data_IF_998862808981
#
_entry.id   IF_998862808981
#
_cell.length_a   1.000
_cell.length_b   1.000
_cell.length_c   1.000
_cell.angle_alpha   90.00
_cell.angle_beta   90.00
_cell.angle_gamma   90.00
#
_symmetry.space_group_name_H-M   'P 1'
#
loop_
_entity.id
_entity.type
_entity.pdbx_description
1 polymer ?
#
# COMPACT_ATOMS: atom_id res chain seq x y z
N UNK A 1 -15.75 -74.20 -41.55
CA UNK A 1 -16.64 -73.19 -41.90
C UNK A 1 -16.15 -72.46 -40.61
N UNK A 2 -15.16 -71.59 -40.95
CA UNK A 2 -14.42 -70.55 -40.00
C UNK A 2 -13.76 -69.57 -40.64
N UNK A 3 -14.40 -68.28 -41.03
CA UNK A 3 -14.03 -67.31 -42.22
C UNK A 3 -13.39 -66.52 -40.94
N UNK A 4 -11.80 -66.14 -41.41
CA UNK A 4 -10.66 -65.22 -40.23
C UNK A 4 -10.39 -64.11 -41.12
N UNK A 5 -10.98 -63.20 -41.25
CA UNK A 5 -11.44 -61.97 -41.92
C UNK A 5 -9.69 -60.99 -41.89
N UNK A 6 -8.84 -60.74 -42.28
CA UNK A 6 -7.75 -60.30 -41.89
C UNK A 6 -7.91 -59.05 -42.69
N UNK A 7 -7.61 -57.62 -41.63
CA UNK A 7 -7.67 -56.39 -41.93
C UNK A 7 -6.90 -55.49 -43.05
N UNK A 8 -7.42 -54.42 -44.00
CA UNK A 8 -6.32 -53.85 -44.71
C UNK A 8 -5.40 -52.83 -43.95
N UNK A 9 -4.22 -52.42 -43.69
CA UNK A 9 -3.14 -51.55 -43.19
C UNK A 9 -3.55 -50.50 -44.02
N UNK A 10 -4.10 -49.50 -43.54
CA UNK A 10 -3.89 -48.10 -44.46
C UNK A 10 -2.97 -47.19 -43.84
N UNK A 11 -1.92 -47.24 -44.50
CA UNK A 11 -0.96 -46.21 -44.54
C UNK A 11 -1.29 -44.82 -44.27
N UNK A 12 -1.00 -44.07 -43.12
CA UNK A 12 -0.94 -42.70 -42.70
C UNK A 12 -0.26 -42.41 -42.72
N UNK A 13 0.33 -41.10 -44.15
CA UNK A 13 1.58 -40.29 -44.19
C UNK A 13 1.12 -39.35 -43.00
N UNK A 14 1.70 -39.37 -41.89
CA UNK A 14 1.81 -37.63 -41.18
C UNK A 14 2.62 -36.90 -41.64
N UNK A 15 2.54 -35.80 -42.15
CA UNK A 15 2.95 -34.54 -42.89
C UNK A 15 3.67 -33.95 -41.48
N UNK A 16 4.72 -33.93 -40.65
CA UNK A 16 5.02 -33.16 -39.92
C UNK A 16 5.40 -31.85 -40.52
N UNK A 17 4.26 -30.85 -40.44
CA UNK A 17 4.97 -29.26 -40.22
C UNK A 17 5.69 -28.79 -39.09
N UNK A 18 6.98 -28.26 -39.57
CA UNK A 18 7.90 -27.91 -38.88
C UNK A 18 7.31 -26.54 -38.37
N UNK A 19 6.33 -26.40 -37.21
CA UNK A 19 6.46 -25.38 -36.49
C UNK A 19 7.71 -24.67 -36.34
N UNK A 20 8.48 -23.48 -37.10
CA UNK A 20 9.30 -22.92 -36.50
C UNK A 20 9.85 -22.62 -35.30
N UNK A 21 10.11 -23.21 -34.18
CA UNK A 21 10.28 -22.10 -32.63
C UNK A 21 10.62 -21.05 -32.71
N UNK A 22 10.21 -20.01 -33.20
CA UNK A 22 10.71 -18.62 -32.84
C UNK A 22 11.41 -18.65 -31.17
N UNK A 23 12.78 -18.83 -31.51
CA UNK A 23 13.61 -18.97 -30.15
C UNK A 23 12.48 -17.61 -29.21
N UNK A 24 12.27 -17.84 -28.06
CA UNK A 24 12.14 -16.43 -27.27
C UNK A 24 13.26 -15.68 -27.63
N UNK A 25 13.19 -14.33 -27.70
CA UNK A 25 14.29 -13.25 -27.30
C UNK A 25 14.63 -13.28 -25.56
N UNK A 26 15.81 -13.88 -25.29
CA UNK A 26 16.14 -13.59 -23.57
C UNK A 26 16.15 -12.15 -23.60
N UNK A 27 15.05 -11.95 -22.62
CA UNK A 27 14.79 -10.42 -22.13
C UNK A 27 16.47 -9.72 -21.52
N UNK A 28 16.73 -8.60 -22.47
CA UNK A 28 17.75 -8.17 -22.18
C UNK A 28 17.74 -7.60 -20.70
N UNK A 29 18.81 -7.86 -19.73
CA UNK A 29 18.81 -7.61 -18.43
C UNK A 29 18.48 -5.83 -18.23
N UNK A 30 17.34 -6.35 -17.37
CA UNK A 30 16.83 -4.97 -16.98
C UNK A 30 18.25 -4.07 -15.83
N UNK A 31 18.88 -2.61 -16.47
CA UNK A 31 19.55 -2.40 -15.42
C UNK A 31 19.15 -2.14 -14.13
N UNK A 32 20.29 -2.27 -13.03
CA UNK A 32 19.76 -2.41 -11.93
C UNK A 32 19.11 -0.81 -11.23
N UNK A 33 17.94 -0.83 -10.67
CA UNK A 33 17.41 0.37 -10.48
C UNK A 33 18.21 1.49 -9.83
N UNK A 34 18.18 2.95 -10.39
CA UNK A 34 19.01 3.95 -9.51
C UNK A 34 18.54 4.07 -8.16
N UNK A 35 18.83 3.78 -6.95
CA UNK A 35 18.60 3.60 -5.91
C UNK A 35 18.99 5.27 -4.84
N UNK A 36 19.01 5.96 -5.77
CA UNK A 36 19.54 7.39 -5.22
C UNK A 36 18.63 8.06 -4.14
N UNK A 37 17.13 7.99 -4.57
CA UNK A 37 16.03 8.81 -4.67
C UNK A 37 15.57 8.28 -3.14
N UNK A 38 15.78 6.84 -3.15
CA UNK A 38 15.11 5.92 -1.85
C UNK A 38 15.92 5.95 -0.79
N UNK A 39 17.08 5.81 -1.48
CA UNK A 39 18.70 6.14 -0.44
C UNK A 39 18.91 7.46 0.54
N UNK A 40 18.45 8.54 -0.26
CA UNK A 40 18.25 10.05 0.22
C UNK A 40 16.87 10.02 1.18
N UNK A 41 15.97 9.23 0.75
CA UNK A 41 14.49 9.12 1.56
C UNK A 41 14.93 8.73 3.12
N UNK A 42 15.81 7.21 2.90
CA UNK A 42 16.38 6.33 4.36
C UNK A 42 17.29 7.56 5.23
N UNK A 43 18.13 7.91 4.22
CA UNK A 43 18.96 9.08 5.14
C UNK A 43 17.99 10.15 5.98
N UNK A 44 17.00 10.27 5.56
CA UNK A 44 16.48 11.90 5.70
C UNK A 44 15.01 10.73 7.08
N UNK A 45 15.29 9.83 6.81
CA UNK A 45 14.32 9.14 8.03
C UNK A 45 14.91 8.49 9.26
N UNK A 46 16.54 9.10 9.37
CA UNK A 46 17.41 8.96 9.91
C UNK A 46 18.41 7.24 9.89
N UNK A 47 17.82 6.41 8.92
CA UNK A 47 18.82 5.31 8.47
C UNK A 47 20.25 5.31 8.61
N UNK A 48 20.84 4.85 9.28
CA UNK A 48 22.11 4.76 9.20
C UNK A 48 22.89 3.97 7.94
N UNK A 49 23.78 4.69 7.21
CA UNK A 49 24.48 4.06 6.26
C UNK A 49 24.70 2.72 6.03
N UNK A 50 25.29 2.18 6.96
CA UNK A 50 25.31 0.72 7.37
C UNK A 50 23.94 0.03 7.24
N UNK A 51 23.25 0.33 7.58
CA UNK A 51 21.91 -0.48 7.65
C UNK A 51 20.98 -0.29 6.10
N UNK A 52 21.09 0.82 5.48
CA UNK A 52 21.32 1.49 3.74
C UNK A 52 21.77 0.14 3.37
N UNK A 53 23.08 -0.11 3.30
CA UNK A 53 23.77 -0.78 2.56
C UNK A 53 23.33 -2.44 2.52
N UNK A 54 23.10 -3.03 3.44
CA UNK A 54 22.33 -4.21 3.79
C UNK A 54 21.16 -4.39 3.68
N UNK A 55 20.27 -3.18 3.18
CA UNK A 55 18.65 -3.22 2.71
C UNK A 55 18.93 -3.15 1.29
N UNK A 56 19.95 -2.56 0.56
CA UNK A 56 20.30 -2.46 -0.93
C UNK A 56 20.72 -3.81 -1.07
N UNK A 57 21.55 -4.58 -0.50
CA UNK A 57 21.86 -6.00 -0.76
C UNK A 57 20.95 -6.60 -0.61
N UNK A 58 19.86 -6.34 0.26
CA UNK A 58 18.48 -7.58 0.05
C UNK A 58 17.57 -6.96 -0.96
N UNK A 59 17.44 -6.23 -1.53
CA UNK A 59 16.74 -5.54 -2.95
C UNK A 59 17.85 -5.58 -3.66
N UNK A 60 18.90 -5.82 -3.82
CA UNK A 60 19.72 -6.51 -4.94
C UNK A 60 19.10 -8.01 -5.05
N UNK A 61 18.68 -8.85 -4.21
CA UNK A 61 18.54 -10.20 -4.39
C UNK A 61 16.95 -10.24 -4.92
N UNK A 62 16.27 -8.97 -4.66
CA UNK A 62 15.13 -8.90 -4.95
C UNK A 62 13.99 -10.07 -4.16
N UNK A 63 14.40 -9.27 -2.91
CA UNK A 63 13.75 -9.58 -1.74
C UNK A 63 13.02 -8.73 -1.34
N UNK A 64 11.76 -8.46 -0.33
CA UNK A 64 11.25 -7.27 0.20
C UNK A 64 11.69 -7.14 1.40
N UNK A 65 11.90 -5.73 1.51
CA UNK A 65 12.25 -5.23 2.91
C UNK A 65 11.01 -5.68 4.03
N UNK A 66 11.13 -5.79 5.07
CA UNK A 66 10.28 -5.93 6.04
C UNK A 66 9.26 -4.88 6.03
N UNK A 67 9.50 -3.72 6.07
CA UNK A 67 8.37 -2.42 5.86
C UNK A 67 7.35 -3.22 4.88
N UNK A 68 7.68 -3.97 3.84
CA UNK A 68 7.02 -3.84 2.15
C UNK A 68 6.11 -5.44 2.36
N UNK A 69 6.29 -5.97 3.72
CA UNK A 69 5.57 -7.16 4.34
C UNK A 69 4.33 -6.98 4.83
N UNK A 70 3.18 -7.40 4.37
CA UNK A 70 2.31 -7.71 5.02
C UNK A 70 2.39 -8.52 6.62
N UNK A 71 3.12 -9.32 6.44
CA UNK A 71 3.04 -10.53 7.80
C UNK A 71 4.50 -10.15 8.57
N UNK A 72 4.99 -8.77 8.44
CA UNK A 72 6.15 -7.99 9.61
C UNK A 72 5.32 -6.86 10.49
N UNK A 73 5.50 -7.05 11.77
CA UNK A 73 5.35 -6.16 12.69
C UNK A 73 6.79 -5.07 12.98
N UNK A 74 6.21 -3.66 13.03
CA UNK A 74 6.88 -2.92 13.49
C UNK A 74 7.65 -2.94 14.72
N UNK A 75 9.08 -2.87 15.02
CA UNK A 75 10.03 -3.18 16.16
C UNK A 75 9.32 -1.60 16.99
N UNK A 76 9.03 -0.62 16.33
CA UNK A 76 9.20 0.68 17.05
C UNK A 76 8.20 1.43 16.27
N UNK A 77 7.20 2.39 16.54
CA UNK A 77 6.58 3.33 16.11
C UNK A 77 7.29 4.99 16.83
N UNK A 78 6.82 5.49 15.72
CA UNK A 78 6.82 7.51 16.44
C UNK A 78 6.41 8.72 15.83
N UNK A 79 5.71 8.85 16.38
CA UNK A 79 5.28 10.76 15.97
C UNK A 79 6.02 11.22 15.12
N UNK A 80 6.11 12.19 13.92
CA UNK A 80 6.97 12.82 13.08
C UNK A 80 6.34 13.73 12.72
N UNK A 81 6.72 14.75 11.89
CA UNK A 81 5.77 16.23 11.49
C UNK A 81 5.17 16.51 12.33
N UNK A 82 5.27 16.69 13.62
CA UNK A 82 4.45 17.28 15.17
C UNK A 82 2.77 16.70 14.48
N UNK A 83 3.52 14.88 14.95
CA UNK A 83 2.00 13.89 15.01
C UNK A 83 1.47 14.02 13.76
N UNK A 84 1.06 14.57 12.57
CA UNK A 84 0.62 14.13 11.04
C UNK A 84 1.26 13.26 10.23
N UNK A 85 2.51 12.58 10.97
CA UNK A 85 2.68 11.20 10.36
C UNK A 85 3.05 10.27 11.46
N UNK A 86 3.68 9.14 11.17
CA UNK A 86 3.99 8.17 12.36
C UNK A 86 4.91 7.06 11.20
N UNK A 87 5.82 7.08 11.80
CA UNK A 87 7.41 6.38 11.27
C UNK A 87 7.75 5.10 12.31
N UNK A 88 7.05 4.06 11.49
CA UNK A 88 7.71 2.43 11.80
C UNK A 88 8.84 2.30 11.13
N UNK A 89 9.51 1.65 12.18
CA UNK A 89 11.34 0.98 11.97
C UNK A 89 10.76 -0.56 12.35
N UNK A 90 11.03 -1.27 11.06
CA UNK A 90 11.60 -3.02 11.03
C UNK A 90 12.58 -3.61 11.46
N UNK A 91 12.38 -4.60 11.63
CA UNK A 91 13.78 -5.52 12.63
C UNK A 91 14.95 -5.35 11.43
N UNK A 92 14.51 -5.50 10.11
CA UNK A 92 15.93 -5.39 9.28
C UNK A 92 16.34 -4.09 8.73
N UNK A 93 15.53 -2.96 9.86
CA UNK A 93 16.14 -1.23 9.74
C UNK A 93 15.66 -0.62 8.88
N UNK A 94 14.56 -1.17 8.25
CA UNK A 94 13.75 -0.46 6.98
C UNK A 94 12.61 0.08 7.93
N UNK A 95 12.24 1.37 7.09
CA UNK A 95 11.10 1.99 7.62
C UNK A 95 10.23 2.44 6.39
N UNK A 96 8.84 2.25 7.21
CA UNK A 96 7.46 2.56 6.80
C UNK A 96 7.00 4.09 7.44
N UNK A 97 6.83 5.29 6.43
CA UNK A 97 5.82 6.20 7.15
C UNK A 97 4.43 6.27 6.57
N UNK A 98 3.68 5.93 7.39
CA UNK A 98 1.93 6.75 7.26
C UNK A 98 1.72 8.23 7.39
N UNK A 99 0.87 9.11 7.20
CA UNK A 99 0.44 10.12 7.07
C UNK A 99 -0.58 9.89 8.47
N UNK A 100 -0.48 9.48 9.15
CA UNK A 100 -1.21 9.85 10.69
C UNK A 100 -0.14 9.07 12.08
N UNK A 101 -0.18 9.69 12.39
CA UNK A 101 -0.88 9.56 14.13
C UNK A 101 -0.15 10.63 15.38
N UNK A 102 -1.09 11.52 15.52
CA UNK A 102 -1.91 10.94 16.96
C UNK A 102 -2.42 12.23 17.48
N UNK A 103 -3.83 11.92 18.28
CA UNK A 103 -4.75 12.63 18.70
C UNK A 103 -4.26 12.34 20.43
N UNK A 104 -4.09 13.73 21.41
CA UNK A 104 -4.53 13.48 22.84
C UNK A 104 -6.10 12.97 23.25
N UNK A 105 -6.15 12.27 23.52
CA UNK A 105 -7.42 11.24 24.24
C UNK A 105 -7.59 12.85 24.95
N UNK A 106 -8.86 13.67 24.49
CA UNK A 106 -9.49 14.98 25.46
C UNK A 106 -10.53 14.12 25.41
N UNK A 107 -10.84 14.09 26.85
CA UNK A 107 -11.94 13.56 27.80
C UNK A 107 -12.77 14.12 27.47
N UNK A 108 -14.31 13.61 27.23
CA UNK A 108 -15.66 14.34 27.01
C UNK A 108 -15.52 15.68 27.77
N UNK A 109 -15.79 16.57 28.01
CA UNK A 109 -15.87 17.50 28.94
C UNK A 109 -17.70 17.82 28.75
N UNK A 110 -18.15 17.55 29.23
CA UNK A 110 -19.92 17.22 29.40
C UNK A 110 -20.22 18.83 28.14
N UNK A 111 -21.38 18.26 27.51
CA UNK A 111 -22.20 18.83 26.32
C UNK A 111 -21.34 19.70 25.28
N UNK A 112 -20.41 19.76 24.80
CA UNK A 112 -19.71 20.51 23.88
C UNK A 112 -18.90 19.84 22.96
N UNK A 113 -19.12 19.90 22.01
CA UNK A 113 -18.14 19.38 20.63
C UNK A 113 -17.20 19.83 20.79
N UNK A 114 -16.53 19.87 21.03
CA UNK A 114 -14.62 20.44 21.27
C UNK A 114 -14.34 19.90 19.74
N UNK A 115 -14.25 20.91 19.00
CA UNK A 115 -13.02 20.47 17.81
C UNK A 115 -11.74 19.66 18.36
N UNK A 116 -11.27 18.75 18.05
CA UNK A 116 -10.63 18.19 18.49
C UNK A 116 -8.83 18.82 17.83
N UNK A 117 -8.24 18.99 18.72
CA UNK A 117 -6.68 19.75 18.03
C UNK A 117 -6.51 18.80 16.89
N UNK A 118 -6.50 20.10 15.90
CA UNK A 118 -5.92 19.68 14.59
C UNK A 118 -4.66 19.07 14.41
N UNK A 119 -4.22 17.79 14.60
CA UNK A 119 -2.70 17.58 13.84
C UNK A 119 -3.36 16.21 13.34
N UNK A 120 -4.43 15.99 12.18
CA UNK A 120 -4.42 14.84 12.61
C UNK A 120 -4.74 13.87 10.88
N UNK A 121 -4.17 14.49 9.36
CA UNK A 121 -3.56 13.99 8.38
C UNK A 121 -3.19 15.22 7.91
N UNK A 122 -1.90 14.87 6.79
CA UNK A 122 -1.52 16.00 5.99
C UNK A 122 -2.84 16.45 5.03
N UNK A 123 -2.63 17.75 4.51
CA UNK A 123 -2.89 18.28 3.41
C UNK A 123 -4.58 18.52 3.36
N UNK A 124 -4.85 17.86 4.46
CA UNK A 124 -6.85 18.46 5.29
C UNK A 124 -7.08 19.85 5.05
N UNK A 125 -8.28 20.30 4.58
CA UNK A 125 -8.81 21.38 4.95
C UNK A 125 -10.14 20.88 5.71
N UNK A 126 -9.68 21.83 7.19
CA UNK A 126 -11.19 21.91 7.84
C UNK A 126 -12.01 22.76 8.32
N UNK A 127 -13.22 22.59 8.16
CA UNK A 127 -14.58 22.77 9.18
C UNK A 127 -15.26 22.59 10.13
N UNK A 128 -15.22 22.95 11.20
CA UNK A 128 -16.29 22.69 12.04
C UNK A 128 -17.57 23.70 12.29
N UNK A 129 -18.58 23.22 12.35
CA UNK A 129 -20.21 23.93 12.94
C UNK A 129 -20.25 23.07 14.30
N UNK A 130 -21.15 23.50 15.15
CA UNK A 130 -21.27 23.56 16.26
C UNK A 130 -21.16 21.91 16.39
N UNK A 131 -21.57 20.87 15.48
CA UNK A 131 -22.09 19.44 15.81
C UNK A 131 -21.35 18.82 15.27
N UNK A 132 -20.27 19.04 14.08
CA UNK A 132 -19.84 18.41 13.23
C UNK A 132 -18.55 18.92 13.31
N UNK A 133 -17.21 18.03 12.68
CA UNK A 133 -15.74 18.55 12.44
C UNK A 133 -15.66 17.57 10.98
N UNK A 134 -15.47 18.88 9.68
CA UNK A 134 -15.34 18.10 8.58
C UNK A 134 -13.98 18.32 7.79
N UNK A 135 -13.34 17.36 7.38
CA UNK A 135 -12.22 17.21 6.82
C UNK A 135 -12.22 16.78 4.88
N UNK A 136 -12.02 17.75 4.69
CA UNK A 136 -11.47 17.38 3.10
C UNK A 136 -10.52 17.86 2.25
N UNK A 137 -10.56 16.91 1.39
CA UNK A 137 -9.20 16.69 0.44
C UNK A 137 -7.49 16.18 1.40
N UNK A 138 -8.33 15.58 2.03
CA UNK A 138 -6.66 14.62 3.34
C UNK A 138 -6.15 14.12 2.54
N UNK A 139 -4.61 14.03 2.18
CA UNK A 139 -3.57 13.44 1.79
C UNK A 139 -3.55 11.82 2.52
N UNK A 140 -3.88 10.77 1.96
CA UNK A 140 -3.79 9.29 2.65
C UNK A 140 -2.57 9.13 1.70
N UNK A 141 -1.54 8.90 2.83
CA UNK A 141 -0.24 8.13 2.05
C UNK A 141 0.74 7.54 2.85
N UNK A 142 1.11 6.28 2.39
CA UNK A 142 2.09 5.54 2.78
C UNK A 142 3.35 5.80 1.86
N UNK A 143 4.44 5.36 2.80
CA UNK A 143 5.72 5.84 1.88
C UNK A 143 6.82 4.94 2.57
N UNK A 144 7.56 3.96 1.67
CA UNK A 144 8.67 3.28 2.62
C UNK A 144 10.09 3.21 1.96
N UNK A 145 10.18 4.44 1.29
CA UNK A 145 11.46 4.95 0.40
C UNK A 145 11.62 3.97 -1.03
N UNK A 146 10.45 2.57 -1.08
CA UNK A 146 10.74 2.49 -2.77
C UNK A 146 9.41 2.49 -3.26
N UNK A 147 8.28 2.22 -2.39
CA UNK A 147 6.72 2.17 -2.91
C UNK A 147 6.32 3.59 -2.18
N UNK A 148 5.28 4.07 -3.08
CA UNK A 148 4.86 5.69 -2.54
C UNK A 148 2.96 4.89 -3.21
N UNK A 149 2.26 4.81 -1.76
CA UNK A 149 0.90 4.67 -2.09
C UNK A 149 0.11 6.01 -1.98
N UNK A 150 -0.80 6.49 -2.53
CA UNK A 150 -1.07 7.47 -1.80
C UNK A 150 -3.00 8.15 -2.61
N UNK A 151 -3.80 8.13 -1.95
CA UNK A 151 -5.13 8.82 -2.51
C UNK A 151 -5.46 10.47 -1.41
N UNK A 152 -6.44 11.01 -2.55
CA UNK A 152 -7.28 11.42 -1.60
C UNK A 152 -8.55 11.67 -0.93
N UNK A 153 -8.73 11.67 0.59
CA UNK A 153 -10.66 11.59 0.85
C UNK A 153 -10.95 12.74 1.58
N UNK A 154 -12.27 12.70 1.70
CA UNK A 154 -13.13 13.85 3.10
C UNK A 154 -13.07 12.79 3.89
N UNK A 155 -13.52 12.88 5.18
CA UNK A 155 -13.66 12.67 5.89
C UNK A 155 -14.94 13.56 7.09
N UNK A 156 -15.82 13.25 8.19
CA UNK A 156 -16.49 14.13 8.97
C UNK A 156 -16.84 12.96 10.40
N UNK A 157 -16.68 13.67 11.30
CA UNK A 157 -16.92 12.92 13.03
C UNK A 157 -17.97 14.27 13.50
N UNK A 158 -18.42 13.22 14.58
CA UNK A 158 -19.64 14.31 15.13
C UNK A 158 -19.82 12.77 16.74
N UNK A 159 -20.40 13.46 17.62
CA UNK A 159 -20.42 12.63 18.98
C UNK A 159 -20.38 11.27 18.85
N UNK A 160 -21.78 11.31 18.16
CA UNK A 160 -21.89 9.25 17.66
C UNK A 160 -21.72 8.97 16.44
N UNK A 161 -21.43 9.49 15.43
CA UNK A 161 -20.99 9.03 13.93
C UNK A 161 -20.01 9.65 13.62
N UNK A 162 -19.70 8.87 12.41
CA UNK A 162 -18.36 9.40 11.27
C UNK A 162 -18.72 8.97 9.97
N UNK A 163 -18.36 9.56 8.82
CA UNK A 163 -18.45 9.15 7.42
C UNK A 163 -16.99 9.28 6.87
N UNK A 164 -17.28 8.42 5.99
CA UNK A 164 -15.98 8.98 4.61
C UNK A 164 -16.55 9.69 3.36
N UNK A 165 -16.31 10.63 2.66
CA UNK A 165 -17.03 11.02 1.81
C UNK A 165 -15.38 11.66 0.54
N UNK A 166 -15.89 12.02 -0.76
CA UNK A 166 -15.03 12.39 -1.38
C UNK A 166 -13.95 11.82 -1.90
N UNK A 167 -13.65 10.72 -2.15
CA UNK A 167 -12.41 9.43 -2.38
C UNK A 167 -12.11 9.60 -3.89
N UNK A 168 -10.58 10.01 -4.34
CA UNK A 168 -9.99 9.94 -5.58
C UNK A 168 -8.60 10.44 -5.71
N UNK A 169 -8.29 10.46 -7.16
CA UNK A 169 -6.88 10.42 -6.95
C UNK A 169 -5.82 9.22 -6.51
N UNK A 170 -6.30 8.63 -6.59
CA UNK A 170 -5.68 7.07 -6.32
C UNK A 170 -4.10 6.91 -7.33
N UNK A 171 -3.15 6.66 -6.63
CA UNK A 171 -1.60 6.83 -7.27
C UNK A 171 -0.95 5.63 -6.43
N UNK A 172 -0.30 4.79 -7.38
CA UNK A 172 0.82 3.86 -6.36
C UNK A 172 2.03 4.45 -7.63
N UNK A 173 3.39 4.55 -6.70
CA UNK A 173 4.64 4.66 -7.48
C UNK A 173 5.91 3.59 -6.78
N UNK A 174 7.15 2.82 -7.52
CA UNK A 174 7.58 2.49 -7.08
C UNK A 174 9.17 2.54 -7.76
N UNK A 175 10.26 2.77 -7.13
CA UNK A 175 11.45 2.69 -7.33
C UNK A 175 12.03 1.34 -7.46
N UNK A 176 11.10 -0.13 -6.70
CA UNK A 176 11.54 -0.88 -6.62
C UNK A 176 10.96 -2.35 -7.73
N UNK A 177 11.14 -1.82 -8.97
CA UNK A 177 10.31 -3.05 -9.82
C UNK A 177 8.98 -2.29 -10.38
N UNK A 178 7.58 -2.72 -10.34
CA UNK A 178 6.59 -2.12 -10.73
C UNK A 178 5.32 -2.27 -9.72
N UNK A 179 4.12 -2.05 -9.98
CA UNK A 179 2.87 -1.43 -9.39
C UNK A 179 1.60 -1.60 -10.17
N UNK A 180 0.80 -2.48 -9.96
CA UNK A 180 -0.18 -2.22 -10.74
C UNK A 180 -1.13 -0.46 -10.48
N UNK A 181 -1.85 -0.59 -11.52
CA UNK A 181 -3.06 0.92 -11.64
C UNK A 181 -3.48 0.47 -10.04
N UNK A 182 -3.75 1.14 -9.01
CA UNK A 182 -4.31 1.11 -8.04
C UNK A 182 -5.65 1.39 -8.02
N UNK A 183 -6.68 0.81 -7.62
CA UNK A 183 -8.38 0.23 -7.69
C UNK A 183 -8.45 0.81 -6.03
N UNK A 184 -9.95 0.94 -6.01
CA UNK A 184 -10.59 1.32 -4.43
C UNK A 184 -11.63 -0.36 -4.60
N UNK A 185 -10.90 -0.94 -3.52
CA UNK A 185 -11.84 -2.13 -3.42
C UNK A 185 -12.74 -2.70 -1.95
N UNK A 186 -12.69 -1.37 -1.28
CA UNK A 186 -13.45 -1.46 -0.18
C UNK A 186 -13.61 -0.41 0.10
N UNK A 187 -15.39 -0.11 0.15
CA UNK A 187 -15.95 1.40 0.58
C UNK A 187 -16.71 0.80 1.64
N UNK A 188 -17.44 1.83 2.54
CA UNK A 188 -17.99 1.49 3.59
C UNK A 188 -18.43 3.24 3.99
N UNK A 189 -19.17 3.83 3.57
CA UNK A 189 -19.37 5.28 3.58
C UNK A 189 -19.96 6.14 4.92
N UNK A 190 -20.20 4.54 5.74
CA UNK A 190 -20.75 5.35 7.43
C UNK A 190 -20.26 4.11 8.38
N UNK A 191 -19.86 5.43 9.32
CA UNK A 191 -19.56 4.17 10.81
C UNK A 191 -20.90 3.60 11.26
N UNK A 192 -20.70 2.29 11.20
CA UNK A 192 -22.06 1.49 12.44
C UNK A 192 -21.09 0.66 13.60
N UNK A 193 -22.22 0.01 14.73
CA UNK A 193 -21.63 -1.07 15.49
C UNK A 193 -21.09 -2.44 14.97
N UNK A 194 -20.77 -2.00 13.43
CA UNK A 194 -20.22 -3.34 13.02
C UNK A 194 -18.86 -2.91 11.89
N UNK A 195 -18.54 -1.42 11.62
CA UNK A 195 -17.27 -1.19 11.87
C UNK A 195 -17.21 0.18 11.21
N UNK A 196 -15.68 0.66 11.35
CA UNK A 196 -15.76 2.08 10.75
C UNK A 196 -16.06 2.51 9.38
N UNK A 197 -16.19 3.86 9.05
CA UNK A 197 -16.62 4.22 8.08
C UNK A 197 -14.97 3.97 7.21
N UNK A 198 -14.56 3.23 6.22
CA UNK A 198 -13.88 2.98 5.85
C UNK A 198 -13.81 3.06 4.26
N UNK A 199 -12.55 3.86 3.82
CA UNK A 199 -12.01 3.78 2.32
C UNK A 199 -10.94 3.26 1.73
N UNK A 200 -10.31 2.31 0.68
CA UNK A 200 -9.38 1.24 1.05
C UNK A 200 -9.23 1.04 -0.81
N UNK A 201 -7.89 1.43 -1.16
CA UNK A 201 -6.93 1.42 -2.33
C UNK A 201 -6.61 0.08 -2.11
N UNK A 202 -6.16 -0.46 -3.00
CA UNK A 202 -5.61 -1.59 -3.54
C UNK A 202 -4.68 -1.42 -4.79
N UNK A 203 -3.31 -1.72 -4.74
CA UNK A 203 -2.28 -2.17 -5.86
C UNK A 203 -1.65 -3.58 -5.52
N UNK A 204 -1.44 -4.25 -6.88
CA UNK A 204 0.24 -5.33 -6.36
C UNK A 204 1.25 -4.48 -6.77
N UNK A 205 2.36 -4.81 -6.08
CA UNK A 205 3.78 -4.91 -6.27
C UNK A 205 4.59 -5.86 -6.36
N UNK A 206 5.87 -5.97 -7.52
CA UNK A 206 6.09 -6.69 -7.86
C UNK A 206 7.49 -6.53 -7.60
N UNK A 207 8.47 -7.13 -7.85
CA UNK A 207 10.40 -6.53 -7.42
C UNK A 207 10.58 -6.41 -9.04
N UNK A 208 11.66 -5.88 -9.17
CA UNK A 208 12.49 -5.62 -10.09
C UNK A 208 12.45 -6.82 -11.27
N UNK A 209 13.21 -7.78 -10.18
CA UNK A 209 13.63 -9.04 -10.84
C UNK A 209 12.19 -10.21 -11.31
N UNK A 210 11.52 -9.62 -10.42
CA UNK A 210 10.27 -10.53 -10.54
C UNK A 210 9.53 -11.86 -9.27
N UNK A 211 11.33 -11.94 -8.39
CA UNK A 211 10.99 -12.88 -7.62
C UNK A 211 10.34 -12.60 -6.23
N UNK A 212 9.69 -11.36 -6.08
CA UNK A 212 8.75 -11.08 -4.87
C UNK A 212 7.73 -10.25 -5.66
N UNK A 213 6.32 -10.48 -4.76
CA UNK A 213 5.06 -9.42 -4.79
C UNK A 213 4.45 -9.17 -3.76
N UNK A 214 3.65 -8.75 -3.63
CA UNK A 214 2.99 -8.44 -2.07
C UNK A 214 1.66 -7.67 -2.99
N UNK A 215 0.53 -7.96 -2.09
CA UNK A 215 -0.91 -7.26 -2.66
C UNK A 215 -0.39 -6.20 -1.38
N UNK A 216 -0.92 -4.97 -1.72
CA UNK A 216 -0.70 -3.61 -1.15
C UNK A 216 -2.08 -2.89 -1.17
N UNK A 217 -2.53 -2.97 0.51
CA UNK A 217 -3.84 -2.10 0.70
C UNK A 217 -3.36 -0.90 1.43
N UNK A 218 -4.25 0.47 1.29
CA UNK A 218 -3.77 2.10 1.96
C UNK A 218 -5.20 2.51 2.68
N UNK A 219 -5.80 2.14 3.58
CA UNK A 219 -7.37 2.49 4.10
C UNK A 219 -6.73 3.83 4.63
N UNK A 220 -8.28 4.40 4.82
CA UNK A 220 -8.89 5.62 5.49
C UNK A 220 -9.88 5.06 6.54
N UNK A 221 -10.02 5.08 7.84
CA UNK A 221 -10.90 4.00 8.77
C UNK A 221 -11.02 5.25 9.92
N UNK A 222 -12.79 5.22 9.59
CA UNK A 222 -12.72 6.76 10.81
C UNK A 222 -14.39 6.37 11.28
N UNK A 223 -13.88 6.44 12.45
CA UNK A 223 -15.08 6.48 13.85
C UNK A 223 -15.48 7.24 14.90
N UNK A 224 -16.17 7.77 15.47
CA UNK A 224 -16.62 9.03 16.18
C UNK A 224 -15.74 9.22 16.90
N UNK A 225 -14.66 8.35 17.78
CA UNK A 225 -13.12 8.93 18.47
C UNK A 225 -11.82 8.82 17.89
N UNK A 226 -11.86 8.23 16.77
CA UNK A 226 -10.38 7.72 15.95
C UNK A 226 -10.63 8.12 14.89
N UNK A 227 -9.27 7.87 14.23
CA UNK A 227 -9.26 7.92 12.85
C UNK A 227 -7.63 7.52 12.59
N UNK A 228 -7.61 6.73 11.39
CA UNK A 228 -6.50 5.56 11.34
C UNK A 228 -6.10 5.06 9.85
N UNK A 229 -5.04 5.31 9.62
CA UNK A 229 -4.66 5.09 8.48
C UNK A 229 -3.99 3.82 8.44
N UNK A 230 -4.29 2.80 7.87
CA UNK A 230 -3.95 1.21 8.08
C UNK A 230 -3.25 1.21 6.63
N UNK A 231 -1.69 0.09 6.63
CA UNK A 231 -1.59 -0.28 5.30
C UNK A 231 -1.15 -1.82 5.68
N UNK A 232 -1.83 -2.96 4.41
CA UNK A 232 -1.50 -3.98 4.21
C UNK A 232 -1.92 -5.01 3.57
#
# INVERSE_FOLDING_TARGET
MKIKTRAIATLIVVLLSAVGAQAAQAATPTPPPDWSSAISWLHDQGVSDRTIDRLVVKLDRGELLDSQRSDADPVRSQPINNGTATRYTFRDGSVRVLSVTQDPQLAPNSGTITTLAVNTISGCKNQSTSSIAIYSGCLIKFDDGMTVLKFKSGYSRWSTGANVSGWGSASAATAYGSVTAPKFTFTRANYSSSGPATVQMHTKFTSWNGLSSEDMYLSLKVTPSKVTIDNY
#
